data_IF_941780067479
#
_entry.id   IF_941780067479
#
_cell.length_a   1.000
_cell.length_b   1.000
_cell.length_c   1.000
_cell.angle_alpha   90.00
_cell.angle_beta   90.00
_cell.angle_gamma   90.00
#
_symmetry.space_group_name_H-M   'P 1'
#
loop_
_entity.id
_entity.type
_entity.pdbx_description
1 polymer ?
#
# COMPACT_ATOMS: atom_id res chain seq x y z
N UNK A 1 -11.48 -27.33 -15.24
CA UNK A 1 -11.52 -25.64 -15.38
C UNK A 1 -9.67 -25.36 -15.58
N UNK A 2 -9.61 -24.88 -17.11
CA UNK A 2 -8.48 -24.83 -17.30
C UNK A 2 -7.56 -23.57 -17.08
N UNK A 3 -6.20 -23.90 -16.98
CA UNK A 3 -4.86 -23.15 -15.92
C UNK A 3 -5.04 -21.33 -16.83
N UNK A 4 -4.69 -20.41 -16.14
CA UNK A 4 -4.32 -19.07 -16.20
C UNK A 4 -3.80 -18.87 -17.54
N UNK A 5 -2.42 -19.99 -17.39
CA UNK A 5 -0.65 -19.78 -18.67
C UNK A 5 -1.91 -20.17 -20.25
N UNK A 6 -2.96 -21.15 -19.44
CA UNK A 6 -3.57 -21.78 -21.43
C UNK A 6 -4.97 -20.56 -21.38
N UNK A 7 -4.97 -19.85 -20.36
CA UNK A 7 -6.31 -18.52 -21.10
C UNK A 7 -4.69 -17.57 -22.08
N UNK A 8 -4.34 -17.01 -21.20
CA UNK A 8 -3.13 -16.01 -21.98
C UNK A 8 -3.10 -16.29 -23.32
N UNK A 9 -2.16 -17.24 -23.46
CA UNK A 9 -1.74 -18.36 -24.85
C UNK A 9 -3.57 -18.10 -25.91
N UNK A 10 -4.35 -18.10 -25.23
CA UNK A 10 -6.06 -18.53 -26.00
C UNK A 10 -6.65 -17.35 -26.26
N UNK A 11 -6.04 -16.16 -25.67
CA UNK A 11 -6.53 -14.66 -25.90
C UNK A 11 -5.34 -14.27 -27.45
N UNK A 12 -4.04 -14.80 -26.91
CA UNK A 12 -3.39 -14.39 -28.08
C UNK A 12 -3.26 -15.09 -29.93
N UNK A 13 -4.50 -16.17 -29.55
CA UNK A 13 -4.35 -16.93 -30.85
C UNK A 13 -5.57 -16.63 -31.45
N UNK A 14 -6.61 -15.30 -30.88
CA UNK A 14 -7.89 -15.30 -31.61
C UNK A 14 -7.66 -14.24 -32.02
N UNK A 15 -8.58 -13.63 -33.22
CA UNK A 15 -9.13 -12.55 -33.45
C UNK A 15 -9.05 -11.47 -32.24
N UNK A 16 -9.50 -9.91 -32.65
CA UNK A 16 -9.53 -9.56 -31.28
C UNK A 16 -11.15 -9.60 -30.57
N UNK A 17 -12.50 -9.37 -31.34
CA UNK A 17 -13.55 -9.69 -31.45
C UNK A 17 -13.72 -10.86 -30.01
N UNK A 18 -13.40 -12.03 -31.08
CA UNK A 18 -13.42 -13.37 -29.92
C UNK A 18 -12.76 -13.13 -28.48
N UNK A 19 -11.37 -12.64 -28.83
CA UNK A 19 -10.09 -12.47 -27.60
C UNK A 19 -10.62 -11.54 -26.66
N UNK A 20 -11.76 -10.28 -27.18
CA UNK A 20 -12.70 -9.68 -25.97
C UNK A 20 -13.84 -10.70 -25.53
N UNK A 21 -14.17 -11.31 -26.19
CA UNK A 21 -15.15 -12.00 -25.76
C UNK A 21 -14.96 -13.16 -25.00
N UNK A 22 -14.04 -13.95 -24.93
CA UNK A 22 -13.25 -14.94 -23.81
C UNK A 22 -12.75 -13.68 -22.45
N UNK A 23 -12.43 -13.00 -23.08
CA UNK A 23 -11.52 -11.99 -21.36
C UNK A 23 -13.04 -11.59 -20.78
N UNK A 24 -14.55 -11.30 -21.38
CA UNK A 24 -15.47 -10.98 -20.74
C UNK A 24 -15.74 -12.03 -19.68
N UNK A 25 -15.51 -13.08 -20.53
CA UNK A 25 -15.86 -14.91 -19.17
C UNK A 25 -15.11 -14.84 -18.06
N UNK A 26 -13.36 -14.18 -18.70
CA UNK A 26 -12.76 -14.33 -17.30
C UNK A 26 -12.78 -13.12 -16.15
N UNK A 27 -13.50 -12.00 -17.09
CA UNK A 27 -13.69 -10.70 -15.78
C UNK A 27 -14.38 -11.09 -14.75
N UNK A 28 -13.98 -11.23 -13.61
CA UNK A 28 -15.44 -10.36 -12.59
C UNK A 28 -16.69 -9.84 -13.04
N UNK A 29 -17.68 -10.65 -12.58
CA UNK A 29 -19.31 -9.65 -12.91
C UNK A 29 -19.52 -8.49 -12.62
N UNK A 30 -18.74 -7.61 -11.61
CA UNK A 30 -18.29 -6.05 -11.51
C UNK A 30 -17.72 -5.14 -12.09
N UNK A 31 -16.71 -6.26 -12.71
CA UNK A 31 -15.54 -5.34 -13.67
C UNK A 31 -15.49 -5.68 -14.83
N UNK A 32 -16.88 -6.07 -15.69
CA UNK A 32 -16.77 -6.54 -17.20
C UNK A 32 -16.66 -5.11 -17.61
N UNK A 33 -16.94 -3.41 -17.67
CA UNK A 33 -16.35 -2.53 -18.35
C UNK A 33 -14.68 -2.88 -18.39
N UNK A 34 -14.00 -3.27 -17.69
CA UNK A 34 -12.20 -3.70 -17.88
C UNK A 34 -11.99 -4.37 -18.93
N UNK A 35 -12.56 -5.27 -19.88
CA UNK A 35 -12.66 -6.08 -20.44
C UNK A 35 -12.80 -5.39 -22.26
N UNK A 36 -11.62 -4.92 -22.48
CA UNK A 36 -11.70 -3.77 -23.76
C UNK A 36 -10.70 -3.97 -24.33
N UNK A 37 -10.44 -4.10 -25.41
CA UNK A 37 -9.35 -3.75 -26.28
C UNK A 37 -7.94 -3.50 -26.08
N UNK A 38 -8.10 -2.26 -24.79
CA UNK A 38 -6.48 -1.73 -24.57
C UNK A 38 -6.32 -3.05 -23.74
N UNK A 39 -6.82 -3.31 -22.33
CA UNK A 39 -6.09 -4.49 -21.83
C UNK A 39 -5.78 -5.74 -22.71
N UNK A 40 -6.46 -5.81 -23.88
CA UNK A 40 -6.37 -7.15 -24.18
C UNK A 40 -4.11 -7.21 -24.78
N UNK A 41 -4.75 -6.18 -25.57
CA UNK A 41 -3.43 -5.64 -26.32
C UNK A 41 -2.11 -5.73 -25.06
N UNK A 42 -2.22 -5.35 -23.86
CA UNK A 42 -1.30 -4.70 -22.39
C UNK A 42 -1.26 -6.53 -22.46
N UNK A 43 -2.16 -7.35 -22.20
CA UNK A 43 -1.88 -8.63 -21.92
C UNK A 43 -0.88 -9.11 -22.75
N UNK A 44 -1.42 -9.28 -24.27
CA UNK A 44 -0.59 -9.49 -25.12
C UNK A 44 0.86 -9.45 -25.13
N UNK A 45 1.08 -8.12 -24.58
CA UNK A 45 2.62 -7.57 -24.37
C UNK A 45 3.32 -8.50 -23.24
N UNK A 46 2.63 -8.76 -22.39
CA UNK A 46 3.57 -9.33 -20.95
C UNK A 46 3.96 -11.03 -21.80
N UNK A 47 4.88 -10.96 -20.52
CA UNK A 47 4.82 -12.66 -20.21
C UNK A 47 3.87 -13.46 -20.07
N UNK A 48 3.83 -14.86 -20.41
CA UNK A 48 3.07 -16.08 -20.33
C UNK A 48 2.11 -15.66 -18.78
N UNK A 49 3.56 -15.88 -18.13
CA UNK A 49 2.99 -16.05 -16.53
C UNK A 49 3.15 -14.19 -15.79
N UNK A 50 3.05 -13.26 -16.42
CA UNK A 50 2.38 -12.16 -16.01
C UNK A 50 1.10 -11.78 -16.34
N UNK A 51 0.71 -12.15 -17.96
CA UNK A 51 -0.60 -12.37 -18.17
C UNK A 51 -0.97 -13.57 -17.95
N UNK A 52 -0.95 -14.50 -17.33
CA UNK A 52 -1.54 -15.74 -16.38
C UNK A 52 -2.08 -14.87 -14.91
N UNK A 53 -1.12 -14.27 -14.28
CA UNK A 53 -1.28 -13.52 -13.08
C UNK A 53 -2.36 -12.13 -13.23
N UNK A 54 -1.93 -11.59 -14.31
CA UNK A 54 -3.14 -10.58 -14.34
C UNK A 54 -4.54 -10.88 -14.98
N UNK A 55 -4.43 -11.95 -15.49
CA UNK A 55 -5.91 -12.86 -15.90
C UNK A 55 -6.83 -13.38 -14.33
N UNK A 56 -5.63 -14.00 -13.55
CA UNK A 56 -5.87 -14.18 -12.28
C UNK A 56 -6.57 -13.06 -11.48
N UNK A 57 -5.75 -11.72 -11.29
CA UNK A 57 -6.54 -11.04 -10.83
C UNK A 57 -7.61 -9.67 -11.06
N UNK A 58 -7.93 -10.36 -12.55
CA UNK A 58 -9.25 -9.66 -13.09
C UNK A 58 -10.44 -11.01 -13.17
N UNK A 59 -10.16 -11.64 -12.41
CA UNK A 59 -10.90 -12.61 -12.31
C UNK A 59 -11.56 -12.51 -10.58
N UNK A 60 -10.71 -11.63 -9.88
CA UNK A 60 -11.08 -11.14 -8.00
C UNK A 60 -12.10 -9.84 -8.41
N UNK A 61 -12.54 -9.89 -7.25
CA UNK A 61 -13.55 -8.70 -7.27
C UNK A 61 -12.76 -7.26 -7.05
N UNK A 62 -13.40 -6.24 -7.94
CA UNK A 62 -12.57 -4.77 -7.54
C UNK A 62 -11.39 -4.80 -6.32
N UNK A 63 -10.51 -4.45 -6.36
CA UNK A 63 -9.23 -4.19 -4.98
C UNK A 63 -9.87 -2.54 -5.17
N UNK A 64 -10.30 -2.51 -3.99
CA UNK A 64 -10.47 -0.55 -4.34
C UNK A 64 -9.13 -0.44 -2.90
N UNK A 65 -8.07 0.50 -3.61
CA UNK A 65 -7.44 1.54 -2.53
C UNK A 65 -8.41 2.69 -2.17
N UNK A 66 -9.22 2.46 -1.71
CA UNK A 66 -10.32 3.36 -1.00
C UNK A 66 -9.74 4.41 0.03
N UNK A 67 -8.46 5.70 -0.31
CA UNK A 67 -8.47 6.49 0.77
C UNK A 67 -10.15 7.33 0.99
N UNK A 68 -10.06 7.51 2.04
CA UNK A 68 -11.65 8.08 2.55
C UNK A 68 -11.16 9.73 2.80
N UNK A 69 -11.26 10.08 2.04
CA UNK A 69 -11.55 11.79 1.90
C UNK A 69 -9.74 12.27 2.09
N UNK A 70 -9.38 12.32 1.15
CA UNK A 70 -7.80 13.54 0.68
C UNK A 70 -6.02 12.40 1.54
N UNK A 71 -6.87 11.20 2.01
CA UNK A 71 -6.10 10.38 3.13
C UNK A 71 -5.72 8.69 3.11
N UNK A 72 -4.92 8.26 2.70
CA UNK A 72 -5.13 7.16 2.67
C UNK A 72 -4.42 6.68 3.72
N UNK A 73 -5.45 6.08 4.45
CA UNK A 73 -5.28 5.21 5.67
C UNK A 73 -5.54 3.22 5.23
N UNK A 74 -4.09 2.83 6.01
CA UNK A 74 -3.95 0.95 5.90
C UNK A 74 -4.43 0.82 7.39
N UNK A 75 -4.73 -0.42 7.47
CA UNK A 75 -4.77 -0.99 8.91
C UNK A 75 -3.39 -1.65 9.06
N UNK A 76 -2.85 -1.18 10.27
CA UNK A 76 -1.23 -1.65 10.74
C UNK A 76 -1.10 -2.62 12.03
N UNK A 77 -0.41 -3.58 12.40
CA UNK A 77 -0.08 -3.99 13.78
C UNK A 77 1.47 -3.17 13.66
N UNK A 78 1.55 -2.56 14.75
CA UNK A 78 3.12 -2.28 15.64
C UNK A 78 3.25 -2.94 16.66
N UNK A 79 4.71 -3.76 16.48
CA UNK A 79 5.27 -4.88 18.04
C UNK A 79 6.24 -3.71 17.79
N UNK A 80 6.20 -3.72 19.60
CA UNK A 80 7.96 -3.03 20.17
C UNK A 80 9.00 -3.87 20.16
N UNK A 81 10.04 -3.71 19.91
CA UNK A 81 11.08 -4.50 19.31
C UNK A 81 11.55 -4.80 21.17
N UNK A 82 11.93 -4.25 22.21
CA UNK A 82 11.86 -4.83 23.45
C UNK A 82 10.92 -5.44 24.74
N UNK A 83 9.77 -4.86 24.65
CA UNK A 83 9.30 -5.73 25.45
C UNK A 83 7.96 -6.49 24.34
N UNK A 84 7.84 -6.52 23.07
CA UNK A 84 7.18 -7.54 22.62
C UNK A 84 5.32 -6.74 22.31
N UNK A 85 4.68 -5.66 22.71
CA UNK A 85 3.52 -5.11 22.61
C UNK A 85 3.32 -4.93 21.46
N UNK A 86 1.75 -5.46 20.83
CA UNK A 86 1.10 -5.56 19.72
C UNK A 86 0.47 -4.23 19.42
N UNK A 87 0.10 -3.50 19.00
CA UNK A 87 -0.72 -2.67 19.01
C UNK A 87 -1.31 -2.37 17.24
N UNK A 88 -2.85 -2.49 17.40
CA UNK A 88 -3.51 -2.35 15.63
C UNK A 88 -4.13 -1.08 15.66
N UNK A 89 -3.22 -0.46 14.89
CA UNK A 89 -4.20 0.85 14.52
C UNK A 89 -4.47 1.47 13.22
N UNK A 90 -4.89 2.11 12.91
CA UNK A 90 -4.54 3.17 11.25
C UNK A 90 -3.80 3.89 10.99
N UNK A 91 -2.84 3.29 10.32
CA UNK A 91 -1.71 4.88 9.64
C UNK A 91 -2.09 5.28 8.51
N UNK A 92 -1.71 6.56 8.21
CA UNK A 92 -1.76 7.66 7.08
C UNK A 92 -0.37 7.27 6.25
N UNK A 93 -0.86 7.10 5.36
CA UNK A 93 -0.09 6.61 4.07
C UNK A 93 -0.27 8.50 3.11
N UNK A 94 0.94 8.94 3.52
CA UNK A 94 1.58 10.36 3.02
C UNK A 94 2.63 10.42 1.89
N UNK A 95 2.67 10.33 1.05
CA UNK A 95 3.40 10.27 -0.28
C UNK A 95 4.64 12.18 -0.07
N UNK A 96 3.33 12.78 0.69
CA UNK A 96 4.35 14.28 0.63
C UNK A 96 4.94 14.37 2.15
N UNK A 97 5.53 13.41 2.71
CA UNK A 97 6.35 12.38 3.76
C UNK A 97 7.78 12.25 3.23
N UNK A 98 9.01 13.32 3.63
CA UNK A 98 10.36 12.08 3.23
C UNK A 98 10.66 11.52 4.16
N UNK A 99 9.75 11.08 5.52
CA UNK A 99 10.61 10.53 6.50
C UNK A 99 8.52 9.67 7.27
N UNK A 100 8.99 8.93 8.20
CA UNK A 100 8.00 8.12 8.72
C UNK A 100 7.71 8.75 9.93
N UNK A 101 6.89 9.00 10.51
CA UNK A 101 6.27 9.66 11.62
C UNK A 101 4.97 9.19 13.17
N UNK A 102 5.24 9.64 13.82
CA UNK A 102 4.55 9.00 15.23
C UNK A 102 4.47 10.23 16.24
N UNK A 103 2.70 10.19 16.17
CA UNK A 103 2.66 10.96 17.18
C UNK A 103 2.88 10.88 19.21
N UNK A 104 3.38 11.70 19.45
CA UNK A 104 3.96 11.94 20.58
C UNK A 104 3.13 11.94 21.89
N UNK A 105 2.01 11.97 21.69
CA UNK A 105 0.79 11.76 22.56
C UNK A 105 0.68 10.03 22.91
N UNK A 106 0.60 9.22 21.59
CA UNK A 106 0.66 7.80 21.10
C UNK A 106 1.71 7.49 21.79
N UNK A 107 3.04 8.00 21.98
CA UNK A 107 4.20 7.56 22.21
C UNK A 107 4.22 7.28 23.96
N UNK A 108 3.30 8.45 24.34
CA UNK A 108 3.47 8.86 25.56
C UNK A 108 2.84 7.98 26.87
N UNK A 109 1.41 7.82 26.07
CA UNK A 109 0.39 6.98 26.47
C UNK A 109 0.63 5.79 26.35
N UNK A 110 1.28 5.11 25.95
CA UNK A 110 1.54 3.49 25.75
C UNK A 110 2.73 3.28 25.87
N UNK A 111 4.12 4.38 26.83
CA UNK A 111 4.93 4.24 27.63
C UNK A 111 6.31 3.31 26.57
N UNK A 112 6.12 4.02 25.07
CA UNK A 112 6.94 3.26 24.41
C UNK A 112 8.66 3.87 23.90
N UNK A 113 9.38 3.41 23.99
CA UNK A 113 10.90 3.62 24.45
C UNK A 113 11.30 4.15 23.10
N UNK A 114 10.96 5.40 23.41
CA UNK A 114 11.55 6.52 22.33
C UNK A 114 13.27 6.96 22.76
N UNK A 115 14.40 6.64 21.99
CA UNK A 115 15.61 7.34 22.06
C UNK A 115 15.51 9.04 21.66
N UNK A 116 16.29 9.46 22.34
CA UNK A 116 16.17 10.88 21.85
C UNK A 116 17.46 10.80 20.75
N UNK A 117 17.40 11.88 20.20
CA UNK A 117 18.45 12.80 18.79
C UNK A 117 19.46 13.50 19.91
N UNK A 118 20.77 12.84 19.57
CA UNK A 118 21.84 13.98 19.77
C UNK A 118 21.79 15.63 19.58
N UNK A 119 20.97 15.63 18.13
CA UNK A 119 20.39 16.95 17.96
C UNK A 119 19.00 17.18 17.22
N UNK A 120 18.15 18.17 17.89
CA UNK A 120 16.74 18.17 17.06
C UNK A 120 16.71 18.28 16.05
N UNK A 121 15.64 17.83 15.01
CA UNK A 121 15.84 17.99 13.32
C UNK A 121 14.63 18.44 13.08
N UNK A 122 15.20 20.00 12.23
CA UNK A 122 14.01 20.86 12.06
C UNK A 122 12.99 20.13 11.14
N UNK A 123 11.62 19.77 11.27
CA UNK A 123 10.79 19.49 10.44
C UNK A 123 10.04 21.10 9.92
N UNK A 124 9.61 20.88 8.46
CA UNK A 124 9.40 21.88 7.23
C UNK A 124 8.25 21.35 6.70
N UNK A 125 6.81 22.28 7.08
CA UNK A 125 5.96 21.95 6.21
C UNK A 125 6.18 22.00 4.49
N UNK A 126 5.19 21.68 3.55
CA UNK A 126 5.29 21.59 2.21
C UNK A 126 5.26 23.31 1.74
N UNK A 127 5.21 24.14 2.33
CA UNK A 127 5.61 25.80 2.21
C UNK A 127 6.65 26.33 2.87
N UNK A 128 7.58 25.47 2.93
CA UNK A 128 8.93 25.62 3.32
C UNK A 128 8.87 26.36 4.96
N UNK A 129 7.72 26.59 5.31
CA UNK A 129 7.54 27.14 6.84
C UNK A 129 8.29 26.05 7.79
N UNK A 130 8.87 26.76 9.05
CA UNK A 130 8.60 25.38 10.13
C UNK A 130 7.42 25.18 10.55
N UNK A 131 7.34 23.91 10.81
CA UNK A 131 6.33 23.11 11.91
C UNK A 131 6.55 23.61 13.12
N UNK A 132 4.86 24.32 13.10
CA UNK A 132 4.71 24.30 14.42
C UNK A 132 4.58 23.55 15.71
N UNK A 133 4.33 22.62 15.11
CA UNK A 133 4.92 21.74 16.15
C UNK A 133 6.11 21.48 16.71
N UNK A 134 7.13 21.31 15.78
CA UNK A 134 8.40 21.94 16.33
C UNK A 134 9.28 21.07 16.03
N UNK A 135 10.77 20.51 16.30
CA UNK A 135 11.33 19.81 15.67
C UNK A 135 11.81 18.44 16.02
N UNK A 136 11.25 17.35 15.31
CA UNK A 136 11.72 16.16 15.72
C UNK A 136 12.79 15.94 16.99
N UNK A 137 12.50 15.68 17.90
CA UNK A 137 13.71 15.62 18.89
C UNK A 137 14.02 14.07 19.36
N UNK A 138 13.43 12.98 19.12
CA UNK A 138 13.27 11.17 19.89
C UNK A 138 12.61 10.62 18.38
N UNK A 139 13.35 9.67 18.41
CA UNK A 139 13.07 8.24 17.52
C UNK A 139 12.42 6.86 18.05
N UNK A 140 11.69 6.28 17.84
CA UNK A 140 11.44 4.90 18.31
C UNK A 140 11.48 4.47 17.10
N UNK A 141 12.02 3.11 17.06
CA UNK A 141 12.13 1.96 16.27
C UNK A 141 11.17 0.44 16.48
N UNK A 142 10.24 0.43 15.59
CA UNK A 142 9.30 -0.53 15.70
C UNK A 142 9.12 -1.76 14.75
N UNK A 143 8.59 -2.80 15.05
CA UNK A 143 8.34 -4.14 13.68
C UNK A 143 6.53 -3.59 13.40
N UNK A 144 6.33 -3.19 12.00
CA UNK A 144 5.07 -2.59 11.38
C UNK A 144 4.82 -3.70 10.98
N UNK A 145 3.92 -4.03 10.52
CA UNK A 145 3.54 -5.53 9.88
C UNK A 145 1.99 -4.91 8.85
N UNK A 146 2.15 -4.87 7.71
CA UNK A 146 0.80 -4.73 7.11
C UNK A 146 0.19 -5.68 6.10
N UNK A 147 -0.59 -6.73 5.97
CA UNK A 147 -0.99 -8.02 5.92
C UNK A 147 0.12 -8.99 6.41
N UNK A 148 0.49 -9.49 5.32
CA UNK A 148 1.72 -10.09 5.42
C UNK A 148 3.14 -9.79 5.44
N UNK A 149 3.31 -8.07 4.87
CA UNK A 149 4.45 -7.83 5.23
C UNK A 149 4.96 -7.62 6.42
N UNK A 150 6.45 -7.55 6.88
CA UNK A 150 6.58 -7.20 8.25
C UNK A 150 8.10 -6.18 7.92
N UNK A 151 8.11 -4.93 8.36
CA UNK A 151 9.08 -4.13 8.24
C UNK A 151 10.03 -3.63 9.22
N UNK A 152 10.71 -3.56 9.97
CA UNK A 152 11.49 -2.14 10.79
C UNK A 152 11.56 -0.99 10.62
N UNK A 153 10.42 0.02 10.98
CA UNK A 153 9.94 1.31 10.73
C UNK A 153 10.53 2.21 12.45
N UNK A 154 11.91 3.20 11.54
CA UNK A 154 12.04 4.27 12.54
C UNK A 154 11.20 5.29 12.24
N UNK A 155 10.38 5.81 13.40
CA UNK A 155 9.73 7.01 13.44
C UNK A 155 10.15 7.90 13.91
N UNK A 156 10.15 9.35 13.21
CA UNK A 156 10.41 10.48 14.13
C UNK A 156 8.73 10.76 15.02
N UNK A 157 9.08 11.07 16.48
CA UNK A 157 8.28 11.72 16.99
C UNK A 157 8.25 13.27 16.85
N UNK A 158 6.90 13.36 16.41
CA UNK A 158 6.22 14.30 16.53
C UNK A 158 4.70 14.72 17.65
N UNK A 159 4.26 15.83 17.18
CA UNK A 159 2.69 16.35 17.21
C UNK A 159 2.62 16.32 15.76
N UNK A 160 1.48 15.26 15.23
CA UNK A 160 0.39 15.21 14.25
C UNK A 160 -0.34 15.91 14.01
N UNK A 161 -1.26 16.88 15.12
CA UNK A 161 -1.84 17.66 15.29
C UNK A 161 -3.24 16.92 15.03
#
# INVERSE_FOLDING_TARGET
PWSSPWYAQRLRDQPPSRAIALLRTLVHAHRQPEATEEVLLELNQLSLEDAAGAIQELRGPKRFIRGSGSSLTIGIDLVTLDDQRQFSLKALVDSGCTGSSIDSGFVKAKGLNAQPLPRPIPVYNADGTLNKAGSITHFVTLRMMVGKHAERITFGVTDLG
#
